data_IF_494880455913
#
_entry.id   IF_494880455913
#
_cell.length_a   1.000
_cell.length_b   1.000
_cell.length_c   1.000
_cell.angle_alpha   90.00
_cell.angle_beta   90.00
_cell.angle_gamma   90.00
#
_symmetry.space_group_name_H-M   'P 1'
#
loop_
_entity.id
_entity.type
_entity.pdbx_description
1 polymer ?
#
# COMPACT_ATOMS: atom_id res chain seq x y z
N UNK A 1 -0.31 -14.33 4.29
CA UNK A 1 1.33 -13.71 4.94
C UNK A 1 1.07 -12.66 3.93
N UNK A 2 0.16 -11.66 3.82
CA UNK A 2 0.44 -9.98 2.77
C UNK A 2 1.75 -9.63 2.84
N UNK A 3 1.99 -9.47 1.81
CA UNK A 3 2.89 -8.43 0.97
C UNK A 3 2.84 -7.08 0.22
N UNK A 4 2.96 -5.98 0.89
CA UNK A 4 2.33 -4.48 0.59
C UNK A 4 3.53 -4.06 -0.36
N UNK A 5 3.72 -3.90 -1.58
CA UNK A 5 4.55 -2.93 -2.34
C UNK A 5 4.15 -1.47 -1.96
N UNK A 6 4.54 -0.49 -1.77
CA UNK A 6 4.07 1.04 -1.57
C UNK A 6 4.93 1.69 -3.24
N UNK A 7 4.93 1.41 -4.02
CA UNK A 7 5.87 2.78 -4.70
C UNK A 7 5.47 4.67 -4.98
N UNK A 8 5.88 5.40 -4.32
CA UNK A 8 5.43 6.86 -4.19
C UNK A 8 6.67 7.25 -4.91
N UNK A 9 6.12 8.68 -5.23
CA UNK A 9 7.44 9.85 -5.90
C UNK A 9 7.85 10.09 -4.97
N UNK A 10 9.53 10.63 -5.23
CA UNK A 10 10.18 11.17 -4.30
C UNK A 10 9.47 12.64 -3.87
N UNK A 11 9.24 12.59 -2.37
CA UNK A 11 8.55 14.16 -1.85
C UNK A 11 9.75 14.31 -0.48
N UNK A 12 10.47 15.62 -0.43
CA UNK A 12 10.49 15.72 0.88
C UNK A 12 9.64 15.47 2.43
N UNK A 13 8.43 15.32 1.85
CA UNK A 13 7.63 15.25 3.00
C UNK A 13 7.60 13.91 3.33
N UNK A 14 8.26 12.92 2.70
CA UNK A 14 7.89 11.07 2.69
C UNK A 14 8.83 10.67 3.29
N UNK A 15 9.17 11.69 4.62
CA UNK A 15 10.83 11.00 5.59
C UNK A 15 10.11 9.18 6.28
N UNK A 16 11.11 8.62 7.01
CA UNK A 16 10.98 8.04 7.92
C UNK A 16 9.87 7.96 8.51
N UNK A 17 9.82 8.66 9.41
CA UNK A 17 8.36 9.20 9.99
C UNK A 17 7.03 9.09 9.52
N UNK A 18 6.90 9.50 8.43
CA UNK A 18 5.35 9.75 7.35
C UNK A 18 5.80 7.96 6.63
N UNK A 19 6.68 7.03 6.81
CA UNK A 19 7.01 5.94 6.11
C UNK A 19 6.42 5.19 7.00
N UNK A 20 6.41 5.24 8.47
CA UNK A 20 6.51 4.35 9.38
C UNK A 20 4.89 4.31 9.46
N UNK A 21 4.19 5.70 9.59
CA UNK A 21 2.65 5.79 9.91
C UNK A 21 1.68 5.47 8.25
N UNK A 22 2.30 5.33 7.67
CA UNK A 22 1.69 4.44 6.27
C UNK A 22 2.02 3.29 6.61
N UNK A 23 3.23 2.69 6.69
CA UNK A 23 3.05 1.48 7.21
C UNK A 23 1.95 0.96 8.21
N UNK A 24 2.19 1.36 9.29
CA UNK A 24 0.86 1.05 10.64
C UNK A 24 -0.57 1.47 10.42
N UNK A 25 -0.89 2.49 8.93
CA UNK A 25 -2.02 2.24 8.61
C UNK A 25 -2.68 1.52 7.86
N UNK A 26 -1.78 0.69 6.74
CA UNK A 26 -1.18 -0.34 5.76
C UNK A 26 -2.13 -1.48 6.62
N UNK A 27 -1.21 -2.06 7.73
CA UNK A 27 -1.19 -2.64 8.21
C UNK A 27 -2.45 -2.98 9.11
N UNK A 28 -2.85 -2.44 9.67
CA UNK A 28 -4.34 -2.17 10.20
C UNK A 28 -5.54 -2.29 9.28
N UNK A 29 -5.52 -1.52 7.98
CA UNK A 29 -6.56 -1.89 7.14
C UNK A 29 -6.46 -3.40 6.56
N UNK A 30 -5.42 -4.08 6.47
CA UNK A 30 -5.42 -5.37 6.39
C UNK A 30 -6.05 -6.26 7.39
N UNK A 31 -5.24 -5.79 8.41
CA UNK A 31 -5.66 -6.57 9.70
C UNK A 31 -7.34 -6.40 10.51
N UNK A 32 -8.07 -5.51 10.04
CA UNK A 32 -9.28 -5.27 9.99
C UNK A 32 -10.46 -6.37 9.18
N UNK A 33 -9.78 -6.53 8.16
CA UNK A 33 -10.52 -7.52 6.91
C UNK A 33 -10.52 -9.22 7.83
N UNK A 34 -11.31 -9.05 9.28
CA UNK A 34 -11.76 -10.26 9.41
C UNK A 34 -11.63 -11.50 9.23
N UNK A 35 -12.62 -11.72 7.74
CA UNK A 35 -12.25 -12.91 6.74
C UNK A 35 -10.94 -13.46 5.87
N UNK A 36 -10.29 -12.16 6.32
CA UNK A 36 -9.09 -12.66 5.41
C UNK A 36 -7.53 -13.10 6.70
N UNK A 37 -7.80 -13.52 8.03
CA UNK A 37 -7.41 -14.07 8.60
C UNK A 37 -6.02 -13.51 8.66
N UNK A 38 -6.21 -12.22 8.72
CA UNK A 38 -4.30 -11.49 8.57
C UNK A 38 -4.05 -11.15 10.17
N UNK A 39 -3.29 -11.92 11.00
CA UNK A 39 -2.23 -11.58 11.63
C UNK A 39 -1.27 -10.54 11.35
N UNK A 40 -0.93 -9.25 12.11
CA UNK A 40 -0.05 -8.33 11.88
C UNK A 40 1.30 -8.11 11.80
N UNK A 41 1.83 -9.40 12.90
CA UNK A 41 3.30 -9.97 12.23
C UNK A 41 3.79 -10.58 11.39
N UNK A 42 2.53 -10.94 10.27
CA UNK A 42 2.94 -11.80 9.04
C UNK A 42 2.61 -10.17 8.19
N UNK A 43 2.71 -9.12 8.31
CA UNK A 43 2.73 -8.09 7.10
C UNK A 43 3.76 -7.59 6.51
N UNK A 44 4.14 -7.67 5.46
CA UNK A 44 5.68 -6.89 4.87
C UNK A 44 5.26 -5.41 4.56
N UNK A 45 5.62 -4.64 4.73
CA UNK A 45 4.88 -2.99 4.35
C UNK A 45 6.77 -3.00 3.37
N UNK A 46 6.44 -2.49 2.28
CA UNK A 46 7.73 -2.14 1.33
C UNK A 46 7.88 -1.09 0.97
N UNK A 47 8.96 0.05 0.66
CA UNK A 47 8.51 1.43 -0.10
C UNK A 47 9.52 1.19 -1.21
N UNK A 48 9.62 1.93 -1.92
CA UNK A 48 9.98 2.25 -3.36
C UNK A 48 9.88 3.52 -3.64
N UNK A 49 10.73 4.16 -4.35
CA UNK A 49 10.89 5.94 -5.05
C UNK A 49 10.02 5.18 -6.71
N UNK A 50 9.08 5.68 -7.03
CA UNK A 50 9.23 5.67 -8.38
C UNK A 50 9.27 6.90 -8.71
N UNK A 51 10.25 7.16 -9.86
CA UNK A 51 10.66 8.31 -10.85
C UNK A 51 9.65 8.29 -11.84
N UNK A 52 8.95 7.62 -12.27
CA UNK A 52 7.78 7.91 -13.60
C UNK A 52 6.35 7.47 -13.15
N UNK A 53 5.47 8.57 -12.51
CA UNK A 53 3.94 8.47 -12.32
C UNK A 53 3.91 7.07 -12.64
N UNK A 54 3.08 6.25 -12.12
CA UNK A 54 1.87 5.01 -12.85
C UNK A 54 0.85 5.13 -13.08
N UNK A 55 0.64 6.21 -14.24
CA UNK A 55 -0.64 5.89 -14.76
C UNK A 55 -1.31 4.93 -14.18
N UNK A 56 -2.32 4.59 -14.20
CA UNK A 56 -3.57 3.68 -13.98
C UNK A 56 -3.78 3.16 -15.32
N UNK A 57 -3.41 1.89 -15.68
CA UNK A 57 -3.82 1.54 -16.77
C UNK A 57 -5.61 1.46 -17.29
N UNK A 58 -5.93 1.65 -18.54
CA UNK A 58 -7.17 2.10 -19.23
C UNK A 58 -8.08 1.02 -18.44
N UNK A 59 -8.97 1.67 -18.03
CA UNK A 59 -10.26 0.44 -17.15
C UNK A 59 -9.94 0.29 -16.10
N UNK A 60 -8.97 0.67 -15.10
CA UNK A 60 -8.47 0.22 -13.36
C UNK A 60 -8.85 1.88 -12.79
N UNK A 61 -9.56 1.59 -12.04
CA UNK A 61 -9.70 2.35 -10.89
C UNK A 61 -8.87 2.61 -9.61
N UNK A 62 -8.94 3.28 -9.03
CA UNK A 62 -8.23 3.26 -7.49
C UNK A 62 -8.99 2.35 -6.27
N UNK A 63 -9.75 1.58 -6.92
CA UNK A 63 -10.48 0.62 -6.11
C UNK A 63 -10.16 -0.83 -6.77
N UNK A 64 -9.19 -0.83 -7.84
CA UNK A 64 -8.68 -1.97 -8.55
C UNK A 64 -9.68 -2.87 -9.01
N UNK A 65 -11.37 -2.77 -8.93
CA UNK A 65 -12.52 -3.73 -9.48
C UNK A 65 -13.41 -2.12 -10.15
N UNK A 66 -13.32 -2.34 -11.05
CA UNK A 66 -14.23 -2.48 -12.51
C UNK A 66 -14.91 -3.30 -12.87
N UNK A 67 -15.72 -4.22 -12.54
CA UNK A 67 -15.99 -6.04 -13.58
C UNK A 67 -16.38 -5.68 -14.57
N UNK A 68 -15.68 -6.24 -15.90
CA UNK A 68 -16.33 -6.27 -16.97
C UNK A 68 -17.85 -7.26 -16.61
#
# INVERSE_FOLDING_TARGET
MPFVHIAWLPKTARNAEVRKEVAKAVINALVNVKSAEISPDKVVVRFSEAVDGFALPAGHTHESVEKK
#
